data_IF_534694746199
#
_entry.id   IF_534694746199
#
_cell.length_a   1.000
_cell.length_b   1.000
_cell.length_c   1.000
_cell.angle_alpha   90.00
_cell.angle_beta   90.00
_cell.angle_gamma   90.00
#
_symmetry.space_group_name_H-M   'P 1'
#
loop_
_entity.id
_entity.type
_entity.pdbx_description
1 polymer ?
#
# COMPACT_ATOMS: atom_id res chain seq x y z
N UNK A 1 -43.64 -6.27 2.49
CA UNK A 1 -44.73 -5.06 1.34
C UNK A 1 -44.70 -3.55 2.75
N UNK A 2 -44.19 -2.34 2.56
CA UNK A 2 -44.94 -1.20 2.25
C UNK A 2 -44.52 -0.57 3.04
N UNK A 3 -44.18 0.55 3.05
CA UNK A 3 -43.76 1.51 1.51
C UNK A 3 -43.45 3.22 2.52
N UNK A 4 -42.61 4.11 1.91
CA UNK A 4 -42.23 5.13 2.38
C UNK A 4 -43.65 6.57 2.21
N UNK A 5 -43.71 7.48 3.03
CA UNK A 5 -44.81 8.63 2.92
C UNK A 5 -43.97 9.71 2.97
N UNK A 6 -44.42 10.47 2.05
CA UNK A 6 -44.05 11.48 0.80
C UNK A 6 -44.19 12.65 1.50
N UNK A 7 -42.90 13.64 1.66
CA UNK A 7 -42.70 15.08 1.96
C UNK A 7 -43.27 15.92 0.89
N UNK A 8 -44.81 16.65 1.64
CA UNK A 8 -45.09 17.73 0.29
C UNK A 8 -46.63 18.03 1.00
N UNK A 9 -46.65 19.20 1.29
CA UNK A 9 -47.68 20.20 1.72
C UNK A 9 -48.03 20.31 3.15
N UNK A 10 -47.81 21.26 3.66
CA UNK A 10 -48.27 22.39 4.16
C UNK A 10 -47.39 23.65 4.28
N UNK A 11 -47.57 24.68 3.42
CA UNK A 11 -47.13 25.82 3.07
C UNK A 11 -47.35 26.88 4.06
N UNK A 12 -45.83 27.71 4.92
CA UNK A 12 -45.69 29.02 5.44
C UNK A 12 -46.75 29.16 6.35
N UNK A 13 -45.86 29.39 7.65
CA UNK A 13 -44.87 30.71 8.24
C UNK A 13 -43.91 30.63 8.87
N UNK A 14 -43.11 30.28 9.02
CA UNK A 14 -41.80 30.66 9.42
C UNK A 14 -40.51 30.36 8.60
N UNK A 15 -40.36 31.33 7.28
CA UNK A 15 -38.86 31.37 6.62
C UNK A 15 -38.42 32.14 7.38
N UNK A 16 -37.28 32.30 7.81
CA UNK A 16 -36.18 32.96 8.22
C UNK A 16 -34.95 32.13 9.12
N UNK A 17 -35.05 31.24 9.61
CA UNK A 17 -33.85 31.33 10.58
C UNK A 17 -33.45 29.80 10.74
N UNK A 18 -33.82 28.64 10.36
CA UNK A 18 -33.38 27.24 10.08
C UNK A 18 -32.08 26.67 9.09
N UNK A 19 -32.31 27.53 8.15
CA UNK A 19 -31.57 27.39 7.09
C UNK A 19 -29.73 27.30 7.21
N UNK A 20 -29.52 28.42 8.12
CA UNK A 20 -28.17 28.85 8.84
C UNK A 20 -27.02 27.63 9.59
N UNK A 21 -28.08 26.71 10.44
CA UNK A 21 -27.72 26.29 11.78
C UNK A 21 -27.17 24.78 10.59
N UNK A 22 -28.26 24.25 9.70
CA UNK A 22 -27.91 23.14 9.11
C UNK A 22 -26.68 22.92 8.20
N UNK A 23 -26.22 24.03 7.70
CA UNK A 23 -25.01 23.97 6.67
C UNK A 23 -23.70 24.52 7.58
N UNK A 24 -24.36 25.10 9.11
CA UNK A 24 -22.80 25.57 9.68
C UNK A 24 -22.46 24.39 10.48
N UNK A 25 -23.50 23.26 11.10
CA UNK A 25 -23.10 21.89 11.57
C UNK A 25 -22.46 21.05 10.41
N UNK A 26 -22.99 21.02 9.20
CA UNK A 26 -22.32 20.16 8.50
C UNK A 26 -20.92 20.74 7.69
N UNK A 27 -20.37 22.04 7.81
CA UNK A 27 -19.54 22.75 7.96
C UNK A 27 -18.37 22.25 9.25
N UNK A 28 -19.26 22.20 10.57
CA UNK A 28 -17.99 22.31 11.20
C UNK A 28 -18.02 20.83 11.10
N UNK A 29 -18.70 19.79 10.82
CA UNK A 29 -18.74 17.99 10.62
C UNK A 29 -17.09 18.07 9.61
N UNK A 30 -17.71 18.60 8.97
CA UNK A 30 -16.39 18.67 7.60
C UNK A 30 -15.02 19.41 7.90
N UNK A 31 -15.03 20.65 8.88
CA UNK A 31 -13.65 21.18 9.27
C UNK A 31 -13.09 19.99 10.61
N UNK A 32 -14.14 19.73 11.15
CA UNK A 32 -13.52 18.17 12.05
C UNK A 32 -12.91 17.26 11.74
N UNK A 33 -13.54 16.40 10.29
CA UNK A 33 -13.10 15.91 10.08
C UNK A 33 -12.04 15.75 8.94
N UNK A 34 -11.59 17.01 8.48
CA UNK A 34 -10.13 17.13 7.92
C UNK A 34 -9.22 17.31 8.96
N UNK A 35 -9.73 18.24 9.89
CA UNK A 35 -8.74 18.42 11.44
C UNK A 35 -8.35 17.18 11.39
N UNK A 36 -8.82 15.95 11.50
CA UNK A 36 -9.17 15.25 12.38
C UNK A 36 -8.16 14.19 10.81
N UNK A 37 -8.30 13.93 10.02
CA UNK A 37 -7.28 13.48 8.71
C UNK A 37 -6.12 14.60 8.83
N UNK A 38 -5.72 15.62 9.20
CA UNK A 38 -4.43 16.15 9.25
C UNK A 38 -4.17 15.67 10.58
N UNK A 39 -4.72 15.67 11.19
CA UNK A 39 -4.22 14.87 12.31
C UNK A 39 -3.45 13.67 12.32
N UNK A 40 -4.43 12.70 12.21
CA UNK A 40 -3.39 11.25 11.79
C UNK A 40 -2.54 11.30 10.32
N UNK A 41 -2.32 12.42 9.65
CA UNK A 41 -1.51 12.62 8.84
C UNK A 41 -0.15 12.63 9.84
N UNK A 42 -0.45 14.15 10.34
CA UNK A 42 0.69 14.70 11.33
C UNK A 42 1.06 13.52 12.18
N UNK A 43 0.21 12.38 12.58
CA UNK A 43 1.64 11.24 13.60
C UNK A 43 1.76 10.42 12.69
N UNK A 44 2.08 9.87 11.42
CA UNK A 44 3.22 9.38 10.70
C UNK A 44 4.21 10.35 10.47
N UNK A 45 4.00 11.22 10.06
CA UNK A 45 5.35 12.74 10.14
C UNK A 45 5.76 12.46 11.83
N UNK A 46 5.02 12.66 12.64
CA UNK A 46 5.76 12.94 13.97
C UNK A 46 6.04 11.49 14.28
N UNK A 47 5.57 10.61 14.20
CA UNK A 47 6.31 9.10 14.29
C UNK A 47 8.01 9.10 14.00
N UNK A 48 7.47 9.23 12.34
CA UNK A 48 9.02 8.78 11.85
C UNK A 48 9.98 9.92 12.68
N UNK A 49 10.13 11.29 12.96
CA UNK A 49 10.71 12.06 13.26
C UNK A 49 11.29 12.22 14.84
N UNK A 50 10.43 10.99 15.50
CA UNK A 50 10.65 11.11 17.18
C UNK A 50 11.68 10.04 17.09
N UNK A 51 11.41 8.61 16.39
CA UNK A 51 12.18 7.13 16.31
C UNK A 51 13.72 7.66 15.22
N UNK A 52 13.42 8.63 14.30
CA UNK A 52 14.87 9.26 14.04
C UNK A 52 15.94 9.64 14.92
N UNK A 53 15.18 10.78 15.61
CA UNK A 53 15.69 11.64 16.66
C UNK A 53 16.47 10.94 17.86
N UNK A 54 16.32 9.40 17.87
CA UNK A 54 16.46 8.57 19.14
C UNK A 54 18.12 7.98 18.91
N UNK A 55 18.58 7.56 17.71
CA UNK A 55 19.68 7.30 17.29
C UNK A 55 19.32 5.69 18.11
N UNK A 56 18.23 5.25 17.99
CA UNK A 56 18.20 3.35 17.94
C UNK A 56 18.03 2.97 16.80
N UNK A 57 19.46 2.60 16.25
CA UNK A 57 18.86 1.98 15.19
C UNK A 57 18.60 0.00 15.10
N UNK A 58 17.43 -0.08 15.93
CA UNK A 58 16.74 -1.52 16.42
C UNK A 58 15.77 -1.47 15.54
N UNK A 59 15.64 -0.57 14.16
CA UNK A 59 14.70 -0.76 13.25
C UNK A 59 15.57 -1.70 11.68
N UNK A 60 15.15 -2.27 10.95
CA UNK A 60 15.58 -2.85 10.01
C UNK A 60 14.58 -2.20 8.97
N UNK A 61 14.46 -1.66 7.94
CA UNK A 61 13.95 -1.65 6.38
C UNK A 61 13.67 -2.13 5.45
N UNK A 62 13.25 -3.07 5.05
CA UNK A 62 13.39 -4.05 4.46
C UNK A 62 12.28 -3.44 3.33
N UNK A 63 12.19 -2.89 2.07
CA UNK A 63 11.97 -2.96 0.92
C UNK A 63 11.05 -4.69 -0.24
N UNK A 64 9.96 -4.25 -0.05
CA UNK A 64 9.63 -5.54 -1.54
C UNK A 64 9.72 -5.22 -2.92
N UNK A 65 10.31 -5.95 -3.20
CA UNK A 65 10.38 -5.88 -4.55
C UNK A 65 9.41 -6.27 -5.95
N UNK A 66 9.36 -5.93 -6.68
CA UNK A 66 8.24 -6.52 -7.92
C UNK A 66 9.20 -7.00 -8.78
N UNK A 67 8.99 -8.07 -8.73
CA UNK A 67 9.91 -9.23 -9.65
C UNK A 67 9.13 -9.94 -10.75
N UNK A 68 9.09 -9.79 -11.82
CA UNK A 68 8.38 -10.02 -13.32
C UNK A 68 9.49 -11.50 -13.46
N UNK A 69 7.98 -12.19 -13.98
CA UNK A 69 8.80 -13.95 -14.25
C UNK A 69 9.17 -13.43 -15.98
N UNK A 70 10.23 -14.03 -15.96
CA UNK A 70 10.74 -13.91 -17.35
C UNK A 70 9.76 -14.58 -18.59
N UNK A 71 9.19 -15.57 -18.66
CA UNK A 71 8.09 -15.67 -18.99
C UNK A 71 7.07 -14.30 -19.55
N UNK A 72 6.76 -13.71 -19.31
CA UNK A 72 6.08 -12.40 -19.27
C UNK A 72 6.66 -11.31 -20.20
N UNK A 73 8.58 -11.37 -20.24
CA UNK A 73 8.95 -10.38 -21.03
C UNK A 73 8.13 -9.26 -20.65
N UNK A 74 8.25 -8.65 -19.62
CA UNK A 74 8.20 -7.34 -18.67
C UNK A 74 9.41 -6.61 -18.51
N UNK A 75 9.93 -6.23 -18.88
CA UNK A 75 11.45 -5.29 -18.09
C UNK A 75 10.74 -4.18 -17.27
N UNK A 76 9.76 -3.30 -17.38
CA UNK A 76 9.79 -2.40 -16.64
C UNK A 76 8.38 -1.75 -15.74
N UNK A 77 8.37 -1.13 -14.82
CA UNK A 77 7.34 -1.49 -14.45
C UNK A 77 5.96 -0.44 -14.94
N UNK A 78 6.57 0.06 -15.95
CA UNK A 78 5.74 1.22 -17.12
C UNK A 78 4.70 -0.01 -18.43
N UNK A 79 6.09 -1.30 -18.42
CA UNK A 79 5.17 -1.96 -19.30
C UNK A 79 4.31 -2.85 -18.41
N UNK A 80 4.51 -3.45 -17.20
CA UNK A 80 3.98 -4.15 -16.16
C UNK A 80 2.31 -3.52 -15.97
N UNK A 81 2.32 -2.14 -16.00
CA UNK A 81 1.26 -1.06 -15.59
C UNK A 81 0.52 -1.34 -17.19
N UNK A 82 1.12 -1.23 -18.38
CA UNK A 82 0.69 -1.24 -19.27
C UNK A 82 -0.42 -2.66 -20.02
N UNK A 83 0.49 -3.34 -19.35
CA UNK A 83 0.12 -4.95 -19.92
C UNK A 83 -1.10 -5.19 -18.87
N UNK A 84 -1.52 -4.87 -17.79
CA UNK A 84 -2.42 -5.26 -17.04
C UNK A 84 -3.33 -4.50 -17.11
N UNK A 85 -3.33 -2.64 -17.92
CA UNK A 85 -4.55 -2.28 -18.06
C UNK A 85 -4.94 -2.68 -19.58
N UNK A 86 -4.47 -3.55 -20.55
CA UNK A 86 -4.73 -3.81 -21.66
C UNK A 86 -5.62 -4.82 -21.20
N UNK A 87 -5.11 -6.17 -20.22
CA UNK A 87 -5.38 -7.15 -20.10
C UNK A 87 -6.16 -7.70 -18.55
N UNK A 88 -7.12 -6.87 -18.06
CA UNK A 88 -7.73 -6.69 -16.58
C UNK A 88 -7.82 -8.44 -16.47
N UNK A 89 -7.45 -8.26 -15.12
CA UNK A 89 -7.92 -9.36 -14.56
C UNK A 89 -6.81 -10.56 -14.85
N UNK A 90 -5.88 -10.80 -16.33
CA UNK A 90 -5.15 -11.65 -16.44
C UNK A 90 -3.53 -11.84 -15.08
N UNK A 91 -2.94 -10.16 -15.54
CA UNK A 91 -1.94 -10.19 -14.61
C UNK A 91 -1.89 -10.68 -13.51
N UNK A 92 -1.20 -11.63 -12.57
CA UNK A 92 -1.30 -12.60 -11.58
C UNK A 92 -0.28 -11.85 -10.68
N UNK A 93 -0.26 -11.26 -9.26
CA UNK A 93 0.25 -10.96 -8.15
C UNK A 93 0.52 -12.12 -7.14
N UNK A 94 1.50 -12.43 -7.43
CA UNK A 94 2.01 -13.41 -5.96
C UNK A 94 2.36 -12.46 -5.17
N UNK A 95 2.16 -12.61 -3.88
CA UNK A 95 2.63 -12.39 -2.49
C UNK A 95 2.71 -13.58 -1.36
N UNK A 96 3.14 -12.90 -0.29
CA UNK A 96 2.71 -13.61 1.15
C UNK A 96 1.87 -13.57 1.58
N UNK A 97 1.14 -14.72 2.23
CA UNK A 97 0.05 -14.60 3.12
C UNK A 97 -0.87 -13.05 3.59
N UNK A 98 -2.25 -12.80 3.19
CA UNK A 98 -3.15 -11.74 3.22
C UNK A 98 -2.62 -10.95 4.59
N UNK A 99 -2.65 -9.77 4.69
CA UNK A 99 -2.40 -9.10 5.71
C UNK A 99 -0.92 -8.57 6.15
N UNK A 100 0.11 -9.32 5.28
CA UNK A 100 1.44 -9.36 5.49
C UNK A 100 2.08 -8.04 4.36
N UNK A 101 2.93 -7.60 4.49
CA UNK A 101 3.10 -6.02 3.82
C UNK A 101 3.53 -6.58 1.84
N UNK A 102 3.84 -7.66 1.99
CA UNK A 102 3.92 -7.73 0.29
C UNK A 102 2.65 -7.87 0.12
N UNK A 103 1.75 -8.05 0.70
CA UNK A 103 -0.04 -8.18 0.07
C UNK A 103 -0.13 -7.27 0.01
N UNK A 104 -0.24 -6.29 1.24
CA UNK A 104 -0.50 -4.87 1.33
C UNK A 104 -0.12 -4.01 -0.07
N UNK A 105 1.14 -3.95 -0.64
CA UNK A 105 2.16 -3.16 -1.44
C UNK A 105 1.61 -3.63 -2.79
N UNK A 106 1.34 -5.30 -2.70
CA UNK A 106 0.36 -5.45 -4.24
C UNK A 106 -0.61 -4.79 -4.35
N UNK A 107 -2.01 -4.29 -3.26
CA UNK A 107 -2.85 -3.89 -3.39
C UNK A 107 -3.21 -2.76 -3.34
N UNK A 108 -1.95 -2.04 -2.44
CA UNK A 108 -1.88 -0.31 -3.04
C UNK A 108 -1.38 -0.10 -4.08
N UNK A 109 -0.70 -0.83 -4.81
CA UNK A 109 -0.76 -0.68 -6.48
C UNK A 109 -1.40 -0.92 -7.20
N UNK A 110 -2.63 -1.86 -6.96
CA UNK A 110 -3.94 -2.22 -7.98
C UNK A 110 -4.63 -0.97 -7.42
N UNK A 111 -4.88 -0.35 -6.64
CA UNK A 111 -5.49 0.87 -6.04
C UNK A 111 -5.36 2.08 -7.10
N UNK A 112 -3.53 2.34 -6.61
CA UNK A 112 -2.67 3.60 -7.21
C UNK A 112 -2.53 3.73 -8.50
N UNK A 113 -2.20 2.56 -9.18
CA UNK A 113 -1.85 2.88 -10.64
C UNK A 113 -3.48 2.17 -11.51
N UNK A 114 -4.33 1.90 -10.75
CA UNK A 114 -5.65 1.81 -10.94
C UNK A 114 -5.68 0.85 -12.35
N UNK A 115 -5.19 -0.44 -12.01
CA UNK A 115 -4.99 -1.73 -12.67
C UNK A 115 -6.00 -2.68 -11.82
N UNK A 116 -6.05 -3.79 -12.68
CA UNK A 116 -7.02 -5.18 -12.31
C UNK A 116 -6.20 -5.83 -12.09
N UNK A 117 -5.59 -6.26 -11.18
CA UNK A 117 -4.68 -7.66 -10.88
C UNK A 117 -5.23 -8.43 -10.25
N UNK A 118 -5.42 -10.10 -10.16
CA UNK A 118 -5.19 -11.06 -9.23
C UNK A 118 -4.24 -11.56 -8.52
N UNK A 119 -4.07 -10.85 -7.21
CA UNK A 119 -3.58 -11.50 -6.10
C UNK A 119 -3.99 -12.96 -5.01
N UNK A 120 -2.62 -13.64 -5.53
CA UNK A 120 -2.23 -14.97 -5.31
C UNK A 120 -1.38 -14.83 -4.01
N UNK A 121 -1.70 -15.03 -2.75
CA UNK A 121 -1.28 -15.62 -1.37
C UNK A 121 -0.66 -16.39 -1.34
N UNK A 122 0.64 -17.01 -1.26
CA UNK A 122 1.64 -18.17 -0.89
C UNK A 122 1.57 -18.08 0.58
N UNK A 123 2.30 -19.49 1.39
CA UNK A 123 2.71 -19.38 2.18
C UNK A 123 4.40 -19.13 2.72
N UNK A 124 4.36 -17.79 2.41
CA UNK A 124 6.31 -17.20 2.57
C UNK A 124 6.19 -16.68 0.74
N UNK A 125 7.55 -15.92 0.58
CA UNK A 125 7.89 -15.72 -0.29
C UNK A 125 8.44 -16.56 -1.09
N UNK A 126 9.26 -17.29 -1.04
CA UNK A 126 10.22 -18.47 -1.54
C UNK A 126 9.19 -19.83 -2.50
N UNK A 127 7.85 -19.87 -2.40
CA UNK A 127 6.82 -20.41 -3.08
C UNK A 127 6.42 -19.52 -4.12
N UNK A 128 6.00 -18.21 -3.80
CA UNK A 128 5.76 -17.27 -4.85
C UNK A 128 7.36 -16.90 -6.08
N UNK A 129 7.83 -16.54 -5.67
CA UNK A 129 9.29 -17.20 -6.68
C UNK A 129 9.49 -17.90 -7.08
N UNK A 130 9.19 -19.17 -6.67
CA UNK A 130 9.07 -20.67 -7.64
C UNK A 130 8.46 -20.39 -8.61
N UNK A 131 7.01 -20.71 -8.34
CA UNK A 131 6.08 -20.21 -8.85
C UNK A 131 6.19 -18.85 -10.39
N UNK A 132 6.55 -17.92 -9.88
CA UNK A 132 7.19 -16.89 -10.76
C UNK A 132 8.26 -17.22 -11.82
N UNK A 133 9.25 -17.93 -11.10
CA UNK A 133 10.15 -18.36 -12.16
C UNK A 133 9.89 -19.35 -13.16
N UNK A 134 8.91 -20.20 -12.40
CA UNK A 134 8.08 -21.47 -13.53
C UNK A 134 6.98 -20.74 -14.74
N UNK A 135 6.67 -19.07 -14.50
CA UNK A 135 5.58 -18.54 -15.32
C UNK A 135 4.54 -18.57 -15.14
N UNK A 136 3.99 -19.65 -13.89
CA UNK A 136 2.42 -19.75 -13.06
C UNK A 136 2.08 -18.27 -12.84
N UNK A 137 2.70 -17.35 -12.49
CA UNK A 137 2.02 -16.29 -12.48
C UNK A 137 3.08 -14.95 -12.45
N UNK A 138 2.14 -13.67 -12.96
CA UNK A 138 3.37 -12.78 -13.80
C UNK A 138 4.24 -12.28 -12.85
N UNK A 139 3.85 -11.92 -11.83
CA UNK A 139 5.11 -10.87 -10.44
C UNK A 139 4.85 -11.45 -9.80
N UNK A 140 5.95 -11.56 -8.96
CA UNK A 140 5.93 -11.79 -7.07
C UNK A 140 6.42 -10.61 -6.94
N UNK A 141 5.41 -10.58 -5.96
CA UNK A 141 5.91 -8.91 -5.09
C UNK A 141 6.22 -9.35 -3.37
N UNK A 142 7.11 -9.66 -3.31
CA UNK A 142 8.09 -10.03 -1.88
C UNK A 142 9.54 -9.79 -1.37
N UNK A 143 9.92 -9.77 -0.47
CA UNK A 143 11.46 -8.75 0.01
C UNK A 143 12.38 -10.15 -0.25
N UNK A 144 12.28 -11.46 -0.24
CA UNK A 144 12.79 -12.17 -0.64
C UNK A 144 13.50 -12.59 -2.21
N UNK A 145 13.25 -11.57 -3.12
CA UNK A 145 12.94 -11.98 -4.39
C UNK A 145 14.84 -11.10 -5.20
N UNK A 146 15.39 -10.05 -4.32
CA UNK A 146 16.69 -9.86 -4.62
C UNK A 146 17.78 -10.47 -5.27
N UNK A 147 18.15 -11.92 -4.09
CA UNK A 147 19.18 -12.78 -4.79
C UNK A 147 18.55 -13.60 -6.21
N UNK A 148 17.30 -13.68 -6.75
CA UNK A 148 17.09 -14.11 -7.56
C UNK A 148 16.59 -13.00 -8.79
N UNK A 149 16.13 -11.71 -8.64
CA UNK A 149 16.96 -11.08 -9.45
C UNK A 149 18.12 -11.21 -9.90
N UNK A 150 19.20 -10.48 -8.77
CA UNK A 150 20.88 -10.57 -9.15
C UNK A 150 21.08 -11.62 -9.85
N UNK A 151 20.56 -12.85 -9.68
CA UNK A 151 20.74 -14.26 -10.91
C UNK A 151 20.42 -14.22 -12.08
N UNK A 152 19.62 -13.15 -12.24
CA UNK A 152 18.75 -13.11 -13.58
C UNK A 152 17.68 -14.12 -13.69
N UNK A 153 16.99 -14.50 -12.92
CA UNK A 153 15.74 -16.10 -13.19
C UNK A 153 14.89 -15.12 -12.84
N UNK A 154 14.67 -14.21 -12.02
CA UNK A 154 13.91 -12.66 -12.51
C UNK A 154 14.20 -11.62 -12.76
N UNK A 155 13.61 -10.73 -13.22
CA UNK A 155 13.33 -9.74 -13.91
C UNK A 155 12.79 -8.81 -12.61
N UNK A 156 13.68 -8.19 -12.31
CA UNK A 156 13.56 -7.10 -10.87
C UNK A 156 12.96 -5.59 -11.67
N UNK A 157 11.39 -5.21 -11.55
CA UNK A 157 11.20 -3.95 -12.79
C UNK A 157 11.08 -2.88 -11.71
N UNK A 158 11.07 -3.02 -10.36
CA UNK A 158 10.81 -1.95 -9.29
C UNK A 158 10.99 -2.10 -7.69
N UNK A 159 11.53 -1.43 -6.92
CA UNK A 159 11.25 -1.15 -5.57
C UNK A 159 10.33 -0.86 -5.15
N UNK A 160 9.59 -1.11 -3.78
CA UNK A 160 8.22 -0.47 -3.12
C UNK A 160 8.73 0.60 -2.24
N UNK A 161 10.01 1.10 -1.62
CA UNK A 161 10.18 2.43 -1.09
C UNK A 161 10.82 3.37 -1.58
N UNK A 162 10.24 4.83 -0.90
CA UNK A 162 10.01 5.82 -1.82
C UNK A 162 11.36 6.12 -2.71
N UNK A 163 12.28 5.85 -2.01
CA UNK A 163 13.58 5.95 -3.03
C UNK A 163 14.86 4.67 -3.29
N UNK A 164 15.10 4.14 -4.33
CA UNK A 164 16.16 3.00 -4.48
C UNK A 164 16.80 2.51 -2.97
N UNK A 165 17.36 1.09 -2.84
CA UNK A 165 18.01 0.88 -1.75
C UNK A 165 19.16 0.97 -2.38
N UNK A 166 20.74 1.41 -1.44
CA UNK A 166 22.02 1.31 -2.04
C UNK A 166 22.20 0.14 -2.11
N UNK A 167 21.20 -0.83 -1.79
CA UNK A 167 21.45 -2.38 -2.66
C UNK A 167 20.86 -2.80 -4.04
N UNK A 168 20.11 -2.22 -4.01
CA UNK A 168 19.77 -2.13 -5.23
C UNK A 168 19.52 -0.42 -6.73
N UNK A 169 20.81 -0.41 -6.38
CA UNK A 169 21.04 1.21 -7.48
C UNK A 169 19.89 0.74 -8.70
N UNK A 170 20.30 -0.01 -9.48
CA UNK A 170 19.25 -0.39 -10.57
C UNK A 170 18.49 -0.63 -10.99
N UNK A 171 17.53 -0.36 -9.65
CA UNK A 171 16.05 -0.67 -9.57
C UNK A 171 15.14 0.61 -9.11
N UNK A 172 14.93 1.03 -10.44
CA UNK A 172 13.67 2.13 -9.72
C UNK A 172 12.91 2.07 -8.45
N UNK A 173 12.25 3.51 -8.44
CA UNK A 173 11.68 3.15 -7.24
C UNK A 173 9.88 3.08 -7.95
N UNK A 174 8.97 2.81 -7.47
CA UNK A 174 7.38 2.57 -7.64
C UNK A 174 6.70 4.06 -7.39
N UNK A 175 7.35 4.93 -6.96
CA UNK A 175 6.97 6.38 -6.65
C UNK A 175 7.33 6.59 -7.88
N UNK A 176 8.18 6.54 -8.28
CA UNK A 176 8.44 7.07 -10.23
C UNK A 176 7.83 6.91 -10.59
N UNK A 177 6.91 6.05 -11.43
CA UNK A 177 5.81 5.86 -12.21
C UNK A 177 4.51 5.90 -11.15
N UNK A 178 4.82 5.56 -10.28
CA UNK A 178 3.30 6.17 -9.06
C UNK A 178 2.93 6.81 -8.30
N UNK A 179 3.18 8.43 -8.03
CA UNK A 179 3.50 9.32 -7.19
C UNK A 179 2.74 9.21 -6.29
N UNK A 180 3.64 9.40 -4.77
CA UNK A 180 3.24 8.94 -3.31
C UNK A 180 2.97 7.33 -2.86
N UNK A 181 3.49 6.70 -3.80
CA UNK A 181 3.64 5.29 -3.26
C UNK A 181 4.43 5.22 -3.00
N UNK A 182 4.68 4.43 -1.31
CA UNK A 182 5.76 4.08 -0.63
C UNK A 182 4.77 2.98 0.29
N UNK A 183 5.45 1.65 0.10
CA UNK A 183 5.00 0.39 1.34
C UNK A 183 5.97 -0.57 1.46
N UNK A 184 7.27 0.49 2.48
CA UNK A 184 8.64 -0.37 3.00
C UNK A 184 8.15 -1.17 4.26
N UNK A 185 8.63 -2.35 4.67
CA UNK A 185 8.69 -3.03 5.34
C UNK A 185 9.34 -2.37 6.87
N UNK A 186 9.22 -2.81 7.99
CA UNK A 186 9.68 -2.72 8.79
C UNK A 186 10.52 -3.90 10.19
N UNK A 187 11.43 -3.92 10.86
CA UNK A 187 11.55 -5.63 11.41
C UNK A 187 12.21 -4.76 12.46
N UNK A 188 11.68 -4.86 13.67
CA UNK A 188 12.13 -4.58 15.13
C UNK A 188 11.88 -5.71 16.26
N UNK A 189 12.35 -5.85 16.97
CA UNK A 189 12.85 -6.91 18.34
C UNK A 189 11.23 -6.05 19.04
N UNK A 190 10.60 -6.72 19.64
CA UNK A 190 9.40 -6.57 20.50
C UNK A 190 9.90 -7.42 21.99
N UNK A 191 9.95 -6.52 22.74
CA UNK A 191 10.42 -7.12 24.13
C UNK A 191 9.00 -6.30 25.56
N UNK A 192 8.76 -7.61 25.86
CA UNK A 192 7.68 -7.68 26.79
C UNK A 192 8.65 -6.35 27.63
N UNK A 193 7.52 -5.42 28.17
CA UNK A 193 8.12 -4.65 28.87
C UNK A 193 8.45 -5.28 30.50
N UNK A 194 9.52 -5.58 31.35
CA UNK A 194 9.98 -5.84 32.63
C UNK A 194 9.86 -5.04 33.50
N UNK A 195 8.55 -5.47 34.37
CA UNK A 195 8.16 -4.89 35.47
C UNK A 195 9.26 -4.87 36.45
N UNK A 196 9.27 -3.68 36.85
CA UNK A 196 10.68 -3.12 37.65
C UNK A 196 10.97 -3.85 38.92
N UNK A 197 9.84 -4.56 39.22
CA UNK A 197 8.80 -4.93 40.94
C UNK A 197 9.80 -6.40 40.96
N UNK A 198 10.50 -6.93 40.28
CA UNK A 198 11.31 -7.58 40.86
C UNK A 198 12.70 -7.86 40.76
N UNK A 199 12.84 -7.71 42.05
CA UNK A 199 14.15 -7.88 42.47
C UNK A 199 14.60 -8.70 43.76
#
# INVERSE_FOLDING_TARGET
>A
MIGRPNCSRFFAFFRGFEREFECALCDAERNRRRAHALRVIRVHEAGESRFAATGRRDFVNVPNYFAVSPAAKIDSLGQLISYAKQNPGKATCATSVVGTSPFLSCELFKRMAGVQMTTVPYQGGIPAIQDAIGGRVTVAVVSEALPYINNHQLTGVAVTSAKPSSLTPDLPAVAQSVPGYDATSWYAPFMRPVDATTR
#
